data_IF_111812367449
#
_entry.id   IF_111812367449
#
_cell.length_a   1.000
_cell.length_b   1.000
_cell.length_c   1.000
_cell.angle_alpha   90.00
_cell.angle_beta   90.00
_cell.angle_gamma   90.00
#
_symmetry.space_group_name_H-M   'P 1'
#
loop_
_entity.id
_entity.type
_entity.pdbx_description
1 polymer ?
#
# COMPACT_ATOMS: atom_id res chain seq x y z
N UNK A 1 6.60 8.58 1.52
CA UNK A 1 5.80 7.68 1.27
C UNK A 1 6.95 7.24 0.07
N UNK A 2 6.70 5.50 -0.18
CA UNK A 2 7.13 5.26 -1.29
C UNK A 2 6.16 4.25 -2.11
N UNK A 3 6.28 4.84 -3.14
CA UNK A 3 5.19 3.84 -4.22
C UNK A 3 6.03 3.26 -5.36
N UNK A 4 5.96 2.12 -5.76
CA UNK A 4 6.57 1.36 -6.73
C UNK A 4 5.35 0.70 -8.26
N UNK A 5 5.75 -0.05 -8.89
CA UNK A 5 5.35 -0.83 -10.22
C UNK A 5 5.40 -2.37 -9.06
N UNK A 6 4.65 -3.03 -8.85
CA UNK A 6 4.76 -4.25 -8.17
C UNK A 6 4.33 -5.06 -9.05
N UNK A 7 5.36 -6.03 -9.74
CA UNK A 7 5.21 -7.51 -10.10
C UNK A 7 4.43 -8.52 -9.40
N UNK A 8 2.96 -8.94 -9.44
CA UNK A 8 2.49 -10.22 -9.03
C UNK A 8 3.03 -11.43 -9.48
N UNK A 9 3.05 -12.51 -8.59
CA UNK A 9 3.29 -13.74 -9.19
C UNK A 9 2.23 -13.99 -10.31
N UNK A 10 1.23 -14.18 -10.32
CA UNK A 10 0.18 -14.07 -11.16
C UNK A 10 0.32 -13.24 -12.54
N UNK A 11 1.20 -12.65 -12.78
CA UNK A 11 1.87 -12.01 -14.23
C UNK A 11 1.65 -10.46 -14.26
N UNK A 12 0.18 -10.17 -13.56
CA UNK A 12 -0.19 -8.61 -13.25
C UNK A 12 1.03 -7.66 -12.67
N UNK A 13 0.42 -6.26 -13.22
CA UNK A 13 1.62 -5.48 -12.70
C UNK A 13 0.35 -4.30 -12.16
N UNK A 14 1.00 -3.85 -10.56
CA UNK A 14 -0.02 -2.63 -10.21
C UNK A 14 0.93 -1.38 -10.01
N UNK A 15 0.54 -0.52 -9.22
CA UNK A 15 0.55 0.62 -8.85
C UNK A 15 0.46 0.92 -7.16
N UNK A 16 0.95 0.52 -6.31
CA UNK A 16 1.11 -0.01 -4.72
C UNK A 16 2.07 1.11 -4.34
N UNK A 17 1.30 1.46 -2.92
CA UNK A 17 2.41 1.84 -1.50
C UNK A 17 2.85 0.70 -1.15
N UNK A 18 4.40 1.21 -1.09
CA UNK A 18 5.47 -0.37 -0.21
C UNK A 18 5.50 0.68 1.29
N UNK A 19 5.08 -0.17 2.32
CA UNK A 19 5.48 0.26 3.61
C UNK A 19 6.85 -0.37 4.53
N UNK A 20 7.11 0.06 5.51
CA UNK A 20 8.08 -0.23 6.24
C UNK A 20 9.28 0.14 5.74
N UNK A 21 9.55 0.67 4.63
CA UNK A 21 10.87 1.20 4.28
C UNK A 21 11.64 2.77 4.97
N UNK A 22 12.81 2.76 5.30
CA UNK A 22 13.25 3.93 5.57
C UNK A 22 13.84 4.78 3.99
N UNK A 23 12.98 5.73 3.73
CA UNK A 23 12.61 6.30 2.65
C UNK A 23 14.13 6.84 2.72
N UNK A 24 15.18 7.44 3.56
CA UNK A 24 15.86 8.00 3.60
C UNK A 24 17.35 7.06 3.37
N UNK A 25 17.32 5.72 3.58
CA UNK A 25 18.39 5.12 3.00
C UNK A 25 17.65 4.46 1.69
N UNK A 26 17.90 5.15 0.84
CA UNK A 26 17.77 4.54 -0.35
C UNK A 26 18.83 3.71 -1.05
N UNK A 27 18.53 2.80 -1.67
CA UNK A 27 19.45 1.98 -1.83
C UNK A 27 19.52 0.59 -1.06
N UNK A 28 19.95 1.02 0.22
CA UNK A 28 19.79 -0.26 1.01
C UNK A 28 18.05 -0.64 1.22
N UNK A 29 17.22 0.08 1.63
CA UNK A 29 16.16 -0.07 2.33
C UNK A 29 14.93 -0.69 1.15
N UNK A 30 15.15 -0.56 -0.29
CA UNK A 30 14.23 -0.71 -1.15
C UNK A 30 15.28 -0.95 -2.08
N UNK A 31 14.80 -2.26 -2.90
CA UNK A 31 15.54 -2.80 -4.46
C UNK A 31 14.27 -3.08 -5.38
N UNK A 32 14.75 -3.06 -7.11
CA UNK A 32 14.17 -4.08 -7.55
C UNK A 32 14.23 -4.99 -7.98
N UNK A 33 12.98 -5.81 -7.77
CA UNK A 33 13.09 -7.43 -7.19
C UNK A 33 13.40 -7.68 -6.07
N UNK A 34 12.90 -6.59 -5.08
CA UNK A 34 13.17 -7.31 -3.83
C UNK A 34 11.35 -8.11 -3.72
N UNK A 35 11.58 -9.04 -3.06
CA UNK A 35 9.85 -9.95 -2.66
C UNK A 35 9.24 -8.96 -1.66
N UNK A 36 8.39 -9.16 -1.69
CA UNK A 36 7.17 -8.25 -0.95
C UNK A 36 6.07 -9.23 -0.42
N UNK A 37 5.54 -8.74 0.70
CA UNK A 37 4.54 -9.47 1.13
C UNK A 37 3.13 -8.17 0.79
N UNK A 38 1.65 -8.38 0.83
CA UNK A 38 0.61 -8.00 0.75
C UNK A 38 0.23 -7.61 2.13
N UNK A 39 -0.22 -6.69 2.54
CA UNK A 39 -0.51 -6.05 3.88
C UNK A 39 -1.76 -5.14 3.43
N UNK A 40 -2.87 -5.35 4.28
CA UNK A 40 -4.43 -4.97 4.60
C UNK A 40 -4.46 -3.87 5.32
N UNK A 41 -4.72 -2.19 5.50
CA UNK A 41 -5.07 -1.33 6.32
C UNK A 41 -5.76 -0.67 6.16
N UNK A 42 -6.45 -1.28 7.61
CA UNK A 42 -8.04 -0.72 7.71
C UNK A 42 -8.24 0.80 8.18
N UNK A 43 -8.86 1.35 7.84
CA UNK A 43 -8.98 2.82 7.99
C UNK A 43 -10.32 3.31 8.15
N UNK A 44 -10.77 4.09 8.85
CA UNK A 44 -12.26 4.94 9.33
C UNK A 44 -11.99 6.23 8.16
N UNK A 45 -12.90 5.95 7.41
CA UNK A 45 -13.54 7.36 6.51
C UNK A 45 -14.54 7.74 6.80
N UNK A 46 -14.86 8.97 6.89
CA UNK A 46 -16.31 9.68 6.81
C UNK A 46 -16.54 10.15 5.34
N UNK A 47 -17.31 9.58 5.24
CA UNK A 47 -18.16 10.49 3.53
C UNK A 47 -19.31 10.90 3.82
N UNK A 48 -19.62 11.67 3.21
CA UNK A 48 -20.82 12.75 2.89
C UNK A 48 -21.74 11.99 2.19
N UNK A 49 -23.21 11.52 2.96
CA UNK A 49 -24.43 11.36 2.33
C UNK A 49 -24.96 12.17 2.05
N UNK A 50 -26.11 12.27 1.51
CA UNK A 50 -27.54 12.93 1.47
C UNK A 50 -28.31 12.33 2.36
N UNK A 51 -27.89 11.34 3.66
CA UNK A 51 -28.41 11.60 5.49
C UNK A 51 -27.87 12.02 6.28
N UNK A 52 -26.76 12.78 5.88
CA UNK A 52 -25.67 13.31 6.59
C UNK A 52 -23.82 12.57 6.83
N UNK A 53 -23.40 12.71 7.50
CA UNK A 53 -22.00 11.96 7.35
C UNK A 53 -22.47 10.85 7.90
N UNK A 54 -21.31 9.51 7.07
CA UNK A 54 -21.31 8.25 7.91
C UNK A 54 -19.70 8.06 8.05
N UNK A 55 -19.29 6.89 8.99
CA UNK A 55 -17.47 7.08 9.40
C UNK A 55 -18.20 5.18 8.47
N UNK A 56 -17.33 4.49 7.37
CA UNK A 56 -16.75 3.92 6.62
C UNK A 56 -15.71 2.86 7.12
N UNK A 57 -15.73 1.59 7.17
CA UNK A 57 -14.12 0.78 7.51
C UNK A 57 -13.71 0.83 5.85
N UNK A 58 -12.65 1.04 5.75
CA UNK A 58 -11.88 0.91 4.18
C UNK A 58 -10.99 -0.09 4.46
N UNK A 59 -10.61 -0.94 3.60
CA UNK A 59 -9.26 -1.56 3.53
C UNK A 59 -8.38 -0.90 2.57
N UNK A 60 -7.10 -0.03 2.71
CA UNK A 60 -5.98 0.28 1.76
C UNK A 60 -4.97 -1.27 1.37
N UNK A 61 -4.47 -1.52 0.50
CA UNK A 61 -4.02 -2.54 -0.06
C UNK A 61 -2.49 -1.80 -0.22
N UNK A 62 -1.28 -2.73 0.88
CA UNK A 62 -0.29 -2.08 0.95
C UNK A 62 0.76 -3.33 0.60
N UNK A 63 1.95 -3.16 0.24
CA UNK A 63 3.02 -4.04 0.49
C UNK A 63 3.95 -3.69 1.09
N UNK A 64 4.65 -4.67 1.86
CA UNK A 64 5.67 -4.37 2.61
C UNK A 64 6.81 -5.07 2.55
N UNK A 65 8.34 -5.19 2.65
CA UNK A 65 9.55 -6.03 2.41
C UNK A 65 9.23 -7.33 3.10
N UNK A 66 9.41 -8.69 2.21
CA UNK A 66 9.48 -10.20 2.95
C UNK A 66 10.83 -10.16 3.35
#
# INVERSE_FOLDING_TARGET
>A
YCFGIVDLDEGTRISAQIKGVDELKYGEAIKVGMPLKVEFEMYKETIDTHKGQEEVDRAHVTFVPK
#
